data_IF_944479884229
#
_entry.id   IF_944479884229
#
_cell.length_a   1.000
_cell.length_b   1.000
_cell.length_c   1.000
_cell.angle_alpha   90.00
_cell.angle_beta   90.00
_cell.angle_gamma   90.00
#
_symmetry.space_group_name_H-M   'P 1'
#
loop_
_entity.id
_entity.type
_entity.pdbx_description
1 polymer ?
#
# COMPACT_ATOMS: atom_id res chain seq x y z
N UNK A 1 -18.14 -11.28 24.28
CA UNK A 1 -17.43 -9.88 23.94
C UNK A 1 -16.94 -9.58 22.80
N UNK A 2 -17.49 -8.83 22.16
CA UNK A 2 -17.98 -8.37 21.25
C UNK A 2 -16.93 -6.76 21.07
N UNK A 3 -15.60 -7.14 20.93
CA UNK A 3 -14.80 -5.88 20.43
C UNK A 3 -15.18 -5.24 19.39
N UNK A 4 -15.88 -4.25 19.36
CA UNK A 4 -16.27 -3.21 18.70
C UNK A 4 -15.36 -2.38 17.87
N UNK A 5 -14.70 -2.87 17.18
CA UNK A 5 -13.73 -1.86 16.22
C UNK A 5 -14.36 0.00 16.08
N UNK A 6 -14.42 0.53 16.94
CA UNK A 6 -14.51 2.17 16.43
C UNK A 6 -13.75 2.53 15.20
N UNK A 7 -14.39 2.34 13.94
CA UNK A 7 -13.99 3.33 13.03
C UNK A 7 -14.08 4.67 13.33
N UNK A 8 -13.08 5.17 13.76
CA UNK A 8 -13.13 7.03 14.19
C UNK A 8 -12.79 7.40 12.50
N UNK A 9 -14.12 7.60 11.49
CA UNK A 9 -14.17 8.25 10.81
C UNK A 9 -13.81 9.55 10.89
N UNK A 10 -12.36 9.72 10.34
CA UNK A 10 -11.94 11.09 10.96
C UNK A 10 -11.90 11.67 9.26
N UNK A 11 -12.19 13.40 9.42
CA UNK A 11 -12.83 13.20 7.94
C UNK A 11 -11.56 14.27 7.32
N UNK A 12 -11.27 13.83 5.86
CA UNK A 12 -9.78 14.26 5.05
C UNK A 12 -10.01 15.84 4.67
N UNK A 13 -9.23 16.63 5.18
CA UNK A 13 -9.54 18.07 4.54
C UNK A 13 -9.83 17.93 3.38
N UNK A 14 -10.12 19.73 2.82
CA UNK A 14 -10.18 20.10 1.78
C UNK A 14 -9.05 19.76 1.19
N UNK A 15 -7.82 19.94 1.61
CA UNK A 15 -6.40 20.15 0.95
C UNK A 15 -5.87 18.85 0.33
N UNK A 16 -5.84 17.89 1.82
CA UNK A 16 -6.05 16.29 1.26
C UNK A 16 -7.10 15.60 0.06
N UNK A 17 -7.77 16.21 0.09
CA UNK A 17 -8.98 16.01 -0.97
C UNK A 17 -8.75 16.46 -2.15
N UNK A 18 -8.23 17.70 -2.75
CA UNK A 18 -7.33 18.40 -3.77
C UNK A 18 -6.29 17.14 -4.27
N UNK A 19 -5.36 17.29 -3.02
CA UNK A 19 -4.17 16.52 -3.80
C UNK A 19 -4.64 14.94 -3.94
N UNK A 20 -5.44 14.03 -3.56
CA UNK A 20 -5.94 13.08 -4.08
C UNK A 20 -6.56 12.86 -5.47
N UNK A 21 -7.34 14.33 -5.78
CA UNK A 21 -8.02 14.37 -6.91
C UNK A 21 -7.32 14.84 -8.16
N UNK A 22 -5.96 15.21 -7.76
CA UNK A 22 -4.33 15.62 -8.70
C UNK A 22 -3.66 14.20 -8.90
N UNK A 23 -3.34 13.56 -7.65
CA UNK A 23 -2.84 12.37 -7.86
C UNK A 23 -3.62 11.05 -8.46
N UNK A 24 -4.57 11.42 -8.77
CA UNK A 24 -5.84 10.27 -9.94
C UNK A 24 -4.97 10.65 -11.42
N UNK A 25 -4.59 10.97 -11.52
CA UNK A 25 -3.48 11.37 -12.77
C UNK A 25 -2.15 10.78 -12.84
N UNK A 26 -1.62 10.51 -11.47
CA UNK A 26 -0.32 10.35 -10.93
C UNK A 26 -0.44 8.69 -10.43
N UNK A 27 -0.48 8.15 -10.42
CA UNK A 27 -0.35 6.68 -10.05
C UNK A 27 0.45 5.51 -10.50
N UNK A 28 1.56 5.44 -9.47
CA UNK A 28 2.76 5.17 -10.32
C UNK A 28 3.14 3.47 -10.20
N UNK A 29 2.96 2.73 -10.44
CA UNK A 29 3.64 1.04 -10.01
C UNK A 29 5.17 0.72 -10.01
N UNK A 30 5.98 0.76 -9.29
CA UNK A 30 7.00 0.03 -9.29
C UNK A 30 7.30 -1.69 -9.21
N UNK A 31 7.35 -2.39 -10.02
CA UNK A 31 7.84 -3.81 -9.55
C UNK A 31 9.23 -4.41 -9.91
N UNK A 32 9.83 -4.96 -8.77
CA UNK A 32 11.07 -5.74 -8.70
C UNK A 32 10.95 -7.24 -8.52
N UNK A 33 12.04 -7.50 -8.81
CA UNK A 33 11.97 -9.63 -8.81
C UNK A 33 13.55 -9.19 -8.92
N UNK A 34 13.64 -10.33 -7.71
CA UNK A 34 15.03 -11.25 -8.05
C UNK A 34 15.22 -11.79 -6.29
N UNK A 35 16.56 -11.71 -6.02
CA UNK A 35 16.96 -12.39 -4.36
C UNK A 35 16.14 -11.33 -3.61
N UNK A 36 15.85 -12.12 -2.22
CA UNK A 36 15.17 -10.69 -1.34
C UNK A 36 16.03 -9.75 -0.85
N UNK A 37 17.45 -9.75 -0.85
CA UNK A 37 18.30 -8.92 -0.75
C UNK A 37 18.45 -7.66 -1.59
N UNK A 38 18.12 -8.09 -3.47
CA UNK A 38 18.32 -7.41 -4.60
C UNK A 38 17.17 -6.50 -4.10
N UNK A 39 16.05 -7.34 -3.62
CA UNK A 39 14.71 -6.51 -3.63
C UNK A 39 14.56 -5.67 -2.65
N UNK A 40 15.61 -5.89 -1.56
CA UNK A 40 15.53 -4.91 -0.48
C UNK A 40 16.16 -3.23 -0.71
N UNK A 41 17.50 -3.93 -1.55
CA UNK A 41 17.90 -2.30 -2.12
C UNK A 41 16.91 -1.39 -2.73
N UNK A 42 16.63 -2.41 -4.38
CA UNK A 42 15.64 -1.56 -4.97
C UNK A 42 14.58 -0.95 -4.40
N UNK A 43 14.10 -1.58 -3.08
CA UNK A 43 12.80 -0.77 -2.38
C UNK A 43 13.51 0.06 -1.48
N UNK A 44 14.82 0.18 -1.25
CA UNK A 44 15.22 1.33 -0.25
C UNK A 44 15.61 2.16 -0.79
N UNK A 45 16.03 2.01 -2.76
CA UNK A 45 16.39 3.40 -3.70
C UNK A 45 15.05 3.95 -3.71
N UNK A 46 13.95 3.91 -3.47
CA UNK A 46 13.12 4.15 -3.99
C UNK A 46 12.87 5.39 -3.73
N UNK A 47 12.70 6.63 -4.34
CA UNK A 47 12.14 7.80 -3.72
C UNK A 47 11.69 8.26 -2.38
N UNK A 48 11.75 8.89 -1.65
CA UNK A 48 11.31 8.60 -0.27
C UNK A 48 9.74 10.05 -0.56
N UNK A 49 9.40 10.55 -1.24
CA UNK A 49 8.40 11.36 -1.44
C UNK A 49 7.11 10.23 -2.31
N UNK A 50 7.54 9.00 -2.31
CA UNK A 50 6.41 8.20 -2.72
C UNK A 50 5.63 7.35 -1.47
N UNK A 51 6.80 7.66 -0.25
CA UNK A 51 5.47 7.28 1.14
C UNK A 51 5.25 8.66 1.48
N UNK A 52 5.68 9.32 0.87
CA UNK A 52 4.97 10.88 1.36
C UNK A 52 3.57 11.30 0.96
N UNK A 53 2.97 10.09 0.33
CA UNK A 53 1.92 10.23 -0.54
C UNK A 53 0.74 9.91 0.73
N UNK A 54 -0.49 9.78 0.50
CA UNK A 54 -1.42 9.43 1.63
C UNK A 54 -1.71 8.07 1.61
N UNK A 55 -2.07 7.41 0.12
CA UNK A 55 -2.15 5.78 0.33
C UNK A 55 -1.30 5.10 -0.72
N UNK A 56 -0.36 4.09 -0.36
CA UNK A 56 0.39 3.56 -0.93
C UNK A 56 0.10 1.73 -0.78
N UNK A 57 0.87 1.28 -1.33
CA UNK A 57 0.34 -0.27 -1.05
C UNK A 57 1.89 -0.87 -1.43
N UNK A 58 2.46 -2.03 -0.49
CA UNK A 58 3.36 -3.37 -0.95
C UNK A 58 2.85 -4.71 -1.18
N UNK A 59 3.19 -5.12 -2.13
CA UNK A 59 2.70 -6.62 -2.47
C UNK A 59 4.50 -7.35 -2.60
N UNK A 60 4.04 -8.06 -1.75
CA UNK A 60 5.27 -9.15 -1.66
C UNK A 60 5.42 -10.59 -2.12
N UNK A 61 5.18 -10.78 -3.02
CA UNK A 61 4.90 -12.98 -3.33
C UNK A 61 6.70 -13.49 -3.09
N UNK A 62 7.09 -14.66 -2.58
CA UNK A 62 8.05 -15.15 -2.60
C UNK A 62 7.81 -16.58 -2.51
N UNK A 63 8.73 -17.69 -2.74
CA UNK A 63 8.31 -19.38 -2.75
C UNK A 63 7.34 -19.65 -1.81
N UNK A 64 7.17 -18.88 -0.50
CA UNK A 64 6.79 -19.81 0.30
C UNK A 64 5.61 -19.05 0.93
N UNK A 65 5.35 -18.01 0.49
CA UNK A 65 3.95 -16.70 1.19
C UNK A 65 4.28 -15.55 0.62
N UNK A 66 3.15 -15.05 0.20
CA UNK A 66 2.65 -13.57 -0.08
C UNK A 66 2.07 -12.69 0.69
N UNK A 67 2.08 -11.64 0.80
CA UNK A 67 1.47 -11.34 1.88
C UNK A 67 1.67 -9.17 1.09
N UNK A 68 -0.34 -8.68 0.89
CA UNK A 68 0.06 -7.12 0.97
C UNK A 68 -0.47 -6.55 1.92
N UNK A 69 0.35 -5.27 2.04
CA UNK A 69 -0.10 -4.16 3.35
C UNK A 69 -0.48 -2.78 2.07
N UNK A 70 -1.19 -2.39 2.90
CA UNK A 70 -1.90 -0.46 2.72
C UNK A 70 -1.53 -0.04 3.50
N UNK A 71 -0.96 0.81 2.97
CA UNK A 71 -0.66 2.07 3.95
C UNK A 71 -1.50 3.30 3.75
N UNK A 72 -1.84 3.54 4.88
CA UNK A 72 -2.63 5.08 4.56
C UNK A 72 -2.66 6.13 5.87
N UNK A 73 -2.01 7.29 5.81
CA UNK A 73 -1.95 8.66 6.40
C UNK A 73 -3.77 9.14 6.21
N UNK A 74 -3.94 9.53 7.46
CA UNK A 74 -6.01 9.98 7.67
C UNK A 74 -5.41 11.74 6.92
N UNK A 75 -4.66 12.00 6.86
CA UNK A 75 -4.25 13.03 5.68
C UNK A 75 -2.57 13.25 5.37
N UNK A 76 -2.01 13.95 4.40
CA UNK A 76 -0.96 14.20 4.00
C UNK A 76 0.22 14.73 5.06
N UNK A 77 -0.27 15.69 5.67
CA UNK A 77 0.55 15.94 7.07
C UNK A 77 0.64 15.01 8.20
N UNK A 78 -0.20 14.08 7.94
CA UNK A 78 -0.08 13.35 9.52
C UNK A 78 1.40 13.06 9.56
N UNK A 79 1.79 12.86 11.21
CA UNK A 79 2.92 11.87 10.81
C UNK A 79 2.44 10.48 11.67
N UNK A 80 1.24 9.69 11.50
CA UNK A 80 0.56 8.81 12.14
C UNK A 80 -0.25 8.56 11.02
N UNK A 81 -0.79 7.00 10.78
CA UNK A 81 -0.94 6.19 9.80
C UNK A 81 -1.59 4.97 10.22
N UNK A 82 -2.23 4.29 9.17
CA UNK A 82 -2.59 2.45 9.33
C UNK A 82 -1.82 2.14 8.60
N UNK A 83 -1.83 0.81 8.98
CA UNK A 83 -1.19 -0.30 7.77
C UNK A 83 -2.52 -1.59 7.75
N UNK A 84 -2.99 -1.82 7.08
CA UNK A 84 -3.74 -2.73 6.94
C UNK A 84 -3.06 -4.02 6.03
N UNK A 85 -3.15 -5.16 6.70
CA UNK A 85 -2.51 -6.35 5.96
C UNK A 85 -3.33 -7.50 5.70
N UNK A 86 -3.04 -8.17 4.84
CA UNK A 86 -3.15 -9.70 4.58
C UNK A 86 -2.27 -11.07 4.03
N UNK A 87 -2.47 -11.92 3.62
CA UNK A 87 -1.94 -12.90 3.05
C UNK A 87 -2.75 -12.67 1.86
N UNK A 88 -1.80 -13.34 0.66
CA UNK A 88 -2.78 -13.30 -0.60
C UNK A 88 -2.21 -14.27 -1.48
N UNK A 89 -2.88 -15.09 -1.61
CA UNK A 89 -2.43 -16.92 -2.64
C UNK A 89 -2.45 -15.94 -4.09
N UNK A 90 -3.19 -15.42 -4.32
CA UNK A 90 -3.40 -14.45 -5.73
C UNK A 90 -2.64 -13.31 -5.59
N UNK A 91 -1.21 -12.95 -5.95
CA UNK A 91 -0.84 -11.83 -5.78
C UNK A 91 -0.66 -10.88 -7.32
N UNK A 92 -0.96 -12.08 -8.15
CA UNK A 92 -0.89 -11.93 -9.63
C UNK A 92 -2.12 -10.99 -10.27
N UNK A 93 -3.12 -11.97 -9.72
CA UNK A 93 -4.74 -11.84 -9.93
C UNK A 93 -5.08 -10.40 -9.12
N UNK A 94 -4.72 -9.95 -7.77
CA UNK A 94 -4.64 -9.08 -7.25
C UNK A 94 -4.09 -7.29 -7.92
N UNK A 95 -2.93 -7.95 -8.23
CA UNK A 95 -1.57 -6.44 -8.91
C UNK A 95 -2.85 -6.09 -10.39
N UNK A 96 -3.26 -7.28 -11.08
CA UNK A 96 -3.87 -7.61 -12.46
C UNK A 96 -5.68 -6.41 -11.72
N UNK A 97 -6.50 -6.73 -11.04
CA UNK A 97 -7.53 -6.46 -10.26
C UNK A 97 -7.16 -4.90 -10.20
N UNK A 98 -6.33 -4.58 -9.38
CA UNK A 98 -6.14 -3.09 -9.18
C UNK A 98 -5.52 -2.45 -10.11
N UNK A 99 -5.12 -2.66 -11.37
CA UNK A 99 -4.53 -2.13 -12.00
C UNK A 99 -5.76 -1.86 -13.14
N UNK A 100 -6.92 -2.66 -13.50
CA UNK A 100 -8.05 -2.44 -14.11
C UNK A 100 -8.72 -1.59 -13.42
N UNK A 101 -8.91 -1.51 -12.02
CA UNK A 101 -9.77 -0.68 -11.25
C UNK A 101 -8.82 0.74 -11.40
N UNK A 102 -7.68 0.69 -11.28
CA UNK A 102 -7.23 1.91 -11.76
C UNK A 102 -7.48 3.03 -13.26
N UNK A 103 -7.14 1.91 -14.10
CA UNK A 103 -7.60 2.34 -15.43
C UNK A 103 -8.65 2.38 -15.90
N UNK A 104 -9.70 1.83 -15.02
CA UNK A 104 -11.27 2.17 -15.43
C UNK A 104 -11.54 3.33 -14.84
N UNK A 105 -11.15 3.86 -13.58
CA UNK A 105 -10.83 5.06 -12.74
C UNK A 105 -10.74 6.40 -14.14
N UNK A 106 -9.65 6.46 -14.93
CA UNK A 106 -9.26 7.58 -15.38
C UNK A 106 -9.16 8.75 -14.83
N UNK A 107 -8.75 8.60 -13.69
CA UNK A 107 -8.55 9.84 -13.25
C UNK A 107 -9.99 10.65 -12.17
N UNK A 108 -11.10 9.79 -12.77
CA UNK A 108 -12.21 10.57 -12.13
C UNK A 108 -12.29 10.85 -10.46
N UNK A 109 -12.25 9.19 -9.53
CA UNK A 109 -12.61 8.94 -8.45
C UNK A 109 -10.54 9.01 -7.43
N UNK A 110 -10.75 9.41 -6.28
CA UNK A 110 -9.33 9.09 -5.64
C UNK A 110 -9.18 7.74 -6.09
N UNK A 111 -7.96 7.80 -6.51
CA UNK A 111 -6.91 5.94 -7.04
C UNK A 111 -7.50 4.81 -5.70
N UNK A 112 -6.64 6.08 -4.06
CA UNK A 112 -6.41 5.24 -3.05
C UNK A 112 -8.21 4.70 -2.53
N UNK A 113 -8.85 5.66 -1.96
CA UNK A 113 -10.06 5.40 -1.75
C UNK A 113 -10.68 4.09 -2.72
N UNK A 114 -10.69 4.07 -4.34
CA UNK A 114 -11.36 3.14 -4.98
C UNK A 114 -10.89 1.76 -4.35
N UNK A 115 -9.29 1.67 -4.41
CA UNK A 115 -9.09 0.57 -4.38
C UNK A 115 -8.86 0.38 -2.69
N UNK A 116 -8.98 1.12 -1.88
CA UNK A 116 -9.23 0.42 -0.52
C UNK A 116 -10.81 -0.22 -0.49
N UNK A 117 -11.87 0.63 -1.40
CA UNK A 117 -12.94 0.34 -1.22
C UNK A 117 -13.45 -1.21 -1.95
N UNK A 118 -12.39 -1.58 -2.69
CA UNK A 118 -12.64 -2.80 -3.94
C UNK A 118 -12.22 -3.72 -3.08
N UNK A 119 -11.08 -3.49 -2.11
CA UNK A 119 -10.42 -4.89 -1.19
C UNK A 119 -10.78 -4.76 -0.09
N UNK A 120 -11.63 -3.76 0.47
CA UNK A 120 -12.84 -4.33 1.75
C UNK A 120 -13.70 -4.88 1.29
N UNK A 121 -14.12 -5.15 -0.06
CA UNK A 121 -15.66 -5.42 -0.30
C UNK A 121 -15.78 -7.42 -0.51
N UNK A 122 -14.35 -7.33 -0.59
CA UNK A 122 -13.68 -8.42 -1.56
C UNK A 122 -12.97 -9.42 0.09
N UNK A 123 -12.37 -8.72 0.82
CA UNK A 123 -11.21 -9.34 1.92
C UNK A 123 -11.45 -9.06 3.07
N UNK A 124 -11.41 -9.64 3.61
CA UNK A 124 -10.79 -9.17 5.43
C UNK A 124 -9.93 -8.67 5.99
N UNK A 125 -9.96 -7.61 5.93
CA UNK A 125 -8.13 -6.70 6.29
C UNK A 125 -8.31 -6.93 7.61
N UNK A 126 -6.83 -7.10 8.38
CA UNK A 126 -6.61 -6.67 9.64
C UNK A 126 -5.83 -5.55 9.71
N UNK A 127 -6.90 -4.34 10.25
CA UNK A 127 -5.90 -3.16 10.05
C UNK A 127 -5.29 -3.37 11.47
N UNK A 128 -3.89 -2.70 11.46
CA UNK A 128 -3.19 -2.18 12.83
C UNK A 128 -3.77 -0.83 13.29
N UNK A 129 -3.24 -0.63 14.90
CA UNK A 129 -3.58 0.59 15.35
C UNK A 129 -2.85 1.63 14.79
N UNK A 130 -3.08 2.87 15.08
CA UNK A 130 -1.93 4.17 14.50
C UNK A 130 -0.67 3.25 14.58
N UNK A 131 0.50 3.93 14.18
CA UNK A 131 1.58 3.67 14.05
C UNK A 131 2.84 4.88 13.13
N UNK A 132 3.55 5.09 13.24
CA UNK A 132 4.30 6.67 13.18
C UNK A 132 4.36 6.18 11.36
N UNK A 133 3.96 7.27 10.63
CA UNK A 133 3.80 7.13 9.45
C UNK A 133 5.17 7.06 8.82
N UNK A 134 5.63 5.76 7.94
CA UNK A 134 6.93 6.37 7.40
C UNK A 134 7.75 7.25 6.84
N UNK A 135 9.18 7.88 7.04
CA UNK A 135 9.63 8.75 6.67
C UNK A 135 10.69 8.86 4.85
N UNK A 136 10.84 7.41 4.88
CA UNK A 136 11.45 6.89 3.96
C UNK A 136 11.03 5.39 3.51
N UNK A 137 11.14 5.21 1.92
CA UNK A 137 11.15 3.81 1.31
C UNK A 137 11.87 2.74 1.75
N UNK A 138 12.66 3.06 2.35
CA UNK A 138 13.41 2.03 3.65
C UNK A 138 12.90 1.81 4.43
N UNK A 139 12.28 2.73 5.23
CA UNK A 139 11.27 2.62 6.63
C UNK A 139 10.54 1.82 6.29
N UNK A 140 9.57 2.36 5.15
CA UNK A 140 8.42 1.47 4.95
C UNK A 140 8.27 -0.12 4.65
N UNK A 141 9.19 -0.23 3.89
CA UNK A 141 9.20 -1.31 2.74
C UNK A 141 10.32 -2.80 3.68
N UNK A 142 11.30 -2.25 4.02
CA UNK A 142 12.36 -2.86 4.47
C UNK A 142 11.79 -4.10 5.42
N UNK A 143 11.03 -4.13 6.50
CA UNK A 143 10.87 -4.54 7.64
C UNK A 143 9.76 -6.09 7.02
N UNK A 144 9.24 -5.61 5.42
CA UNK A 144 8.63 -6.31 5.09
C UNK A 144 9.22 -7.81 4.84
N UNK A 145 10.37 -7.38 3.85
CA UNK A 145 10.96 -7.94 3.05
C UNK A 145 11.85 -8.86 4.15
N UNK A 146 12.09 -8.40 5.19
CA UNK A 146 12.46 -9.39 6.57
C UNK A 146 11.94 -10.94 6.86
N UNK A 147 10.62 -10.88 6.31
CA UNK A 147 9.62 -11.74 6.49
C UNK A 147 9.67 -13.01 5.18
N UNK A 148 10.66 -12.60 4.20
CA UNK A 148 11.08 -12.95 3.44
C UNK A 148 12.73 -14.01 2.82
N UNK A 149 13.79 -13.53 3.87
CA UNK A 149 14.69 -13.50 3.91
C UNK A 149 14.99 -14.66 3.95
N UNK A 150 14.05 -16.12 3.99
CA UNK A 150 14.44 -17.92 3.48
C UNK A 150 13.83 -18.21 2.11
N UNK A 151 13.22 -17.29 1.51
CA UNK A 151 12.97 -16.98 -0.07
C UNK A 151 13.92 -17.36 -1.07
N UNK A 152 14.33 -18.00 -2.10
CA UNK A 152 14.98 -18.15 -3.06
C UNK A 152 15.07 -16.66 -4.27
N UNK A 153 13.44 -16.44 -4.30
CA UNK A 153 13.29 -15.67 -5.52
C UNK A 153 11.75 -14.54 -4.62
N UNK A 154 12.26 -13.37 -4.45
CA UNK A 154 10.67 -12.43 -4.37
C UNK A 154 10.16 -11.98 -5.55
N UNK A 155 9.04 -11.27 -5.68
CA UNK A 155 8.78 -10.37 -6.40
C UNK A 155 7.90 -9.31 -5.81
N UNK A 156 8.44 -7.76 -5.74
CA UNK A 156 7.97 -6.53 -4.82
C UNK A 156 7.23 -6.24 -5.76
N UNK A 157 6.15 -5.06 -5.16
CA UNK A 157 5.08 -4.60 -6.48
C UNK A 157 4.92 -3.39 -5.23
N UNK A 158 5.08 -2.10 -5.63
CA UNK A 158 4.78 -0.82 -4.69
C UNK A 158 4.01 0.00 -6.13
N UNK A 159 2.57 0.33 -5.14
CA UNK A 159 2.21 0.61 -6.03
C UNK A 159 1.62 2.05 -5.43
N UNK A 160 1.77 3.23 -5.86
CA UNK A 160 1.66 5.00 -5.12
C UNK A 160 0.08 5.30 -5.44
N UNK A 161 -0.63 5.57 -4.87
CA UNK A 161 -1.72 5.69 -5.32
C UNK A 161 -2.71 7.15 -5.21
N UNK A 162 -2.39 7.92 -4.07
CA UNK A 162 -2.72 9.30 -3.74
C UNK A 162 -2.02 10.21 -2.99
#
# INVERSE_FOLDING_TARGET
>A
MTTETIRTTETVTHATAKACATAAWDCQTHTFLGSPETVVQHLAGLPDELVGRRVYMLMVEGDTRSEARIFERFNIEDIEGTVAQWPEDDMSGLVTQITEVLAANRGVHCPGEQVKATLESERELSVAAPAPAPRSAAAAFGPVLAGFEGDTFVRATVMVLC
#
